data_IF_824526543601
#
_entry.id   IF_824526543601
#
_cell.length_a   1.000
_cell.length_b   1.000
_cell.length_c   1.000
_cell.angle_alpha   90.00
_cell.angle_beta   90.00
_cell.angle_gamma   90.00
#
_symmetry.space_group_name_H-M   'P 1'
#
loop_
_entity.id
_entity.type
_entity.pdbx_description
1 polymer ?
#
# COMPACT_ATOMS: atom_id res chain seq x y z
N UNK A 1 3.85 14.54 35.82
CA UNK A 1 3.09 14.44 34.34
C UNK A 1 4.31 14.38 33.44
N UNK A 2 5.07 13.16 32.99
CA UNK A 2 5.07 12.83 32.20
C UNK A 2 4.60 12.55 31.02
N UNK A 3 4.84 13.57 30.02
CA UNK A 3 4.44 13.40 27.94
C UNK A 3 4.84 11.99 27.87
N UNK A 4 3.97 11.04 27.89
CA UNK A 4 4.33 9.72 27.18
C UNK A 4 4.06 9.67 25.65
N UNK A 5 5.43 10.42 24.88
CA UNK A 5 5.20 10.53 23.63
C UNK A 5 4.79 9.22 23.37
N UNK A 6 3.53 8.62 22.63
CA UNK A 6 3.50 7.25 22.10
C UNK A 6 5.28 6.93 21.20
N UNK A 7 5.82 5.89 21.97
CA UNK A 7 6.50 5.34 21.00
C UNK A 7 5.89 4.56 19.62
N UNK A 8 6.29 5.36 18.23
CA UNK A 8 5.64 4.39 17.24
C UNK A 8 6.45 2.40 17.82
N UNK A 9 5.28 1.83 17.24
CA UNK A 9 5.76 0.19 17.09
C UNK A 9 6.14 -0.15 15.83
N UNK A 10 6.69 0.50 14.65
CA UNK A 10 7.32 0.41 13.92
C UNK A 10 7.19 1.54 12.98
N UNK A 11 8.38 1.84 12.67
CA UNK A 11 8.87 3.23 11.17
C UNK A 11 8.86 2.11 10.01
N UNK A 12 7.61 2.80 9.21
CA UNK A 12 7.75 2.48 8.00
C UNK A 12 8.54 3.46 6.91
N UNK A 13 8.46 2.74 5.63
CA UNK A 13 9.04 3.23 4.94
C UNK A 13 8.61 3.09 3.78
N UNK A 14 8.07 3.39 2.42
CA UNK A 14 7.51 3.45 1.12
C UNK A 14 8.56 3.83 0.13
N UNK A 15 9.01 3.31 -0.73
CA UNK A 15 9.62 3.26 -1.66
C UNK A 15 8.93 3.13 -2.92
N UNK A 16 9.40 3.83 -4.14
CA UNK A 16 8.36 3.70 -5.55
C UNK A 16 9.81 2.73 -6.59
N UNK A 17 9.32 1.67 -6.68
CA UNK A 17 10.34 0.85 -7.52
C UNK A 17 10.68 0.04 -7.06
N UNK A 18 12.49 -0.17 -7.21
CA UNK A 18 13.00 -1.67 -5.89
C UNK A 18 13.64 -0.72 -4.69
N UNK A 19 13.90 -1.02 -3.65
CA UNK A 19 14.37 -0.50 -3.06
C UNK A 19 15.83 0.01 -2.96
N UNK A 20 16.84 -0.66 -3.96
CA UNK A 20 17.91 -0.03 -4.80
C UNK A 20 17.91 1.76 -5.87
N UNK A 21 16.35 1.45 -5.93
CA UNK A 21 16.57 3.12 -6.96
C UNK A 21 16.37 3.97 -5.76
N UNK A 22 16.29 3.83 -4.20
CA UNK A 22 15.87 4.37 -3.11
C UNK A 22 14.70 5.98 -3.72
N UNK A 23 13.88 5.76 -4.15
CA UNK A 23 13.16 6.78 -4.73
C UNK A 23 12.04 6.44 -3.24
N UNK A 24 12.34 7.21 -2.28
CA UNK A 24 11.65 7.41 -1.08
C UNK A 24 10.16 8.05 -1.38
N UNK A 25 8.97 7.73 -0.99
CA UNK A 25 7.81 8.15 -1.15
C UNK A 25 7.49 8.85 0.36
N UNK A 26 7.71 7.97 1.63
CA UNK A 26 7.69 8.50 2.81
C UNK A 26 8.29 7.81 3.68
N UNK A 27 8.23 8.30 4.83
CA UNK A 27 8.39 7.76 6.56
C UNK A 27 7.07 7.81 7.10
N UNK A 28 7.01 7.09 7.63
CA UNK A 28 5.56 6.93 8.31
C UNK A 28 5.77 6.18 9.88
N UNK A 29 5.54 6.96 10.93
CA UNK A 29 5.58 6.16 12.37
C UNK A 29 4.34 5.49 12.90
N UNK A 30 4.30 5.02 13.28
CA UNK A 30 3.07 3.83 13.13
C UNK A 30 2.87 3.29 14.81
N UNK A 31 1.85 4.01 15.27
CA UNK A 31 1.59 3.43 16.86
C UNK A 31 0.90 2.41 16.97
N UNK A 32 -0.13 1.76 15.90
CA UNK A 32 -0.66 0.87 16.22
C UNK A 32 -0.61 -0.53 15.06
N UNK A 33 -0.89 -1.65 15.36
CA UNK A 33 -0.36 -3.26 14.83
C UNK A 33 -0.81 -3.00 13.37
N UNK A 34 -1.70 -2.52 12.86
CA UNK A 34 -2.47 -2.52 11.49
C UNK A 34 -2.12 -0.83 10.72
N UNK A 35 -2.06 -0.53 9.69
CA UNK A 35 -2.05 0.80 9.27
C UNK A 35 -2.16 0.78 7.48
N UNK A 36 -2.72 1.85 7.10
CA UNK A 36 -3.09 1.66 5.82
C UNK A 36 -2.51 3.13 4.83
N UNK A 37 -1.91 2.81 3.46
CA UNK A 37 -2.02 3.57 3.02
C UNK A 37 -2.32 3.63 1.35
N UNK A 38 -3.15 4.67 0.63
CA UNK A 38 -3.23 4.74 -0.60
C UNK A 38 -2.25 5.13 -1.61
N UNK A 39 -2.09 4.23 -2.41
CA UNK A 39 -1.12 4.60 -3.53
C UNK A 39 -1.46 4.47 -4.70
N UNK A 40 -1.04 4.81 -5.84
CA UNK A 40 -2.02 4.94 -7.11
C UNK A 40 -1.41 3.79 -7.35
N UNK A 41 -2.34 3.02 -8.51
CA UNK A 41 -1.95 1.79 -8.85
C UNK A 41 -1.47 1.50 -10.25
N UNK A 42 -1.03 0.51 -10.87
CA UNK A 42 0.10 0.20 -11.75
C UNK A 42 1.70 0.34 -11.32
N UNK A 43 1.74 0.46 -10.48
CA UNK A 43 3.39 0.97 -9.58
C UNK A 43 3.96 0.02 -8.89
N UNK A 44 5.40 -0.32 -8.70
CA UNK A 44 5.85 -1.10 -8.03
C UNK A 44 6.05 -0.65 -6.68
N UNK A 45 5.88 -0.91 -5.42
CA UNK A 45 6.41 0.07 -4.17
C UNK A 45 7.08 -1.23 -3.37
N UNK A 46 8.50 -1.01 -3.13
CA UNK A 46 8.81 -1.54 -2.08
C UNK A 46 9.13 -1.10 -0.21
N UNK A 47 8.40 -2.07 0.61
CA UNK A 47 8.08 -1.20 1.70
C UNK A 47 9.01 -1.70 2.71
N UNK A 48 9.55 -0.87 3.30
CA UNK A 48 10.62 -1.14 4.58
C UNK A 48 9.83 -0.99 5.84
N UNK A 49 9.62 -1.78 6.98
CA UNK A 49 9.11 -1.93 7.98
C UNK A 49 10.01 -1.75 9.17
N UNK A 50 10.54 -1.20 9.95
CA UNK A 50 11.49 -1.42 11.11
C UNK A 50 11.01 -1.47 12.67
N UNK A 51 11.21 -1.98 13.24
CA UNK A 51 10.53 -2.25 15.15
C UNK A 51 11.78 -2.84 15.74
N UNK A 52 11.31 -2.19 17.42
CA UNK A 52 12.02 -2.73 18.26
C UNK A 52 11.04 -3.47 18.81
N UNK A 53 11.95 -4.84 19.55
CA UNK A 53 11.11 -5.66 20.46
C UNK A 53 11.30 -5.08 22.01
N UNK A 54 10.75 -6.09 22.79
CA UNK A 54 10.41 -5.45 24.32
C UNK A 54 12.01 -5.57 24.91
N UNK A 55 12.89 -6.49 24.13
CA UNK A 55 14.42 -6.79 24.38
C UNK A 55 15.20 -6.03 23.92
N UNK A 56 14.63 -4.59 23.57
CA UNK A 56 15.72 -3.99 22.25
C UNK A 56 16.46 -4.93 21.17
N UNK A 57 15.74 -5.56 20.59
CA UNK A 57 16.12 -6.16 19.39
C UNK A 57 15.64 -4.87 17.84
N UNK A 58 16.37 -4.84 17.02
CA UNK A 58 15.76 -4.51 15.95
C UNK A 58 15.54 -5.39 15.25
N UNK A 59 14.15 -5.53 14.49
CA UNK A 59 13.99 -6.19 13.20
C UNK A 59 13.45 -5.23 12.04
N UNK A 60 14.18 -5.65 10.51
CA UNK A 60 13.80 -5.16 9.60
C UNK A 60 13.13 -6.03 8.85
N UNK A 61 11.65 -5.56 8.39
CA UNK A 61 11.19 -6.35 7.04
C UNK A 61 11.32 -5.39 5.84
N UNK A 62 10.67 -6.18 4.89
CA UNK A 62 11.56 -5.60 3.36
C UNK A 62 10.14 -6.74 2.57
N UNK A 63 9.33 -5.99 1.55
CA UNK A 63 8.37 -6.72 0.82
C UNK A 63 8.21 -5.31 -0.21
N UNK A 64 7.13 -5.92 -1.21
CA UNK A 64 7.14 -5.29 -2.10
C UNK A 64 5.82 -6.05 -3.09
N UNK A 65 5.29 -5.10 -3.61
CA UNK A 65 3.74 -5.04 -4.03
C UNK A 65 3.68 -4.13 -5.00
N UNK A 66 2.64 -4.92 -6.11
CA UNK A 66 2.35 -4.12 -7.47
C UNK A 66 0.51 -4.21 -7.42
N UNK A 67 0.45 -3.07 -6.54
CA UNK A 67 -1.42 -3.21 -6.61
C UNK A 67 -1.47 -2.68 -7.91
N UNK A 68 -2.67 -3.91 -9.05
CA UNK A 68 -3.24 -3.91 -9.92
C UNK A 68 -4.40 -4.14 -10.18
N UNK A 69 -4.88 -3.25 -10.78
CA UNK A 69 -6.90 -3.89 -10.90
C UNK A 69 -7.04 -5.29 -11.61
N UNK A 70 -7.37 -6.12 -10.48
CA UNK A 70 -7.39 -7.32 -11.02
C UNK A 70 -9.05 -7.09 -11.72
N UNK A 71 -9.18 -7.58 -13.40
CA UNK A 71 -10.30 -7.36 -14.10
C UNK A 71 -11.57 -9.27 -13.31
N UNK A 72 -12.35 -9.16 -12.69
CA UNK A 72 -12.70 -10.47 -12.86
C UNK A 72 -14.47 -9.79 -13.51
N UNK A 73 -14.57 -10.90 -14.90
CA UNK A 73 -15.72 -10.10 -15.61
C UNK A 73 -16.91 -10.55 -14.81
N UNK A 74 -17.05 -11.57 -14.08
CA UNK A 74 -18.20 -11.66 -13.28
C UNK A 74 -19.12 -10.91 -11.73
N UNK A 75 -18.18 -9.91 -11.76
CA UNK A 75 -18.17 -9.25 -10.55
C UNK A 75 -19.28 -8.12 -11.48
N UNK A 76 -19.57 -7.93 -12.17
CA UNK A 76 -21.23 -6.53 -13.11
C UNK A 76 -22.09 -7.60 -12.69
N UNK A 77 -22.75 -6.86 -10.85
CA UNK A 77 -23.96 -7.02 -11.16
C UNK A 77 -25.09 -6.33 -12.07
N UNK A 78 -24.43 -5.13 -11.93
CA UNK A 78 -25.28 -3.88 -13.03
C UNK A 78 -24.02 -3.38 -14.10
N UNK A 79 -24.42 -1.90 -14.46
CA UNK A 79 -23.62 -1.11 -15.68
C UNK A 79 -22.60 -0.64 -14.52
N UNK A 80 -21.37 -1.17 -14.75
CA UNK A 80 -19.73 -1.05 -14.49
C UNK A 80 -19.13 -0.06 -15.54
N UNK A 81 -17.94 1.02 -14.51
CA UNK A 81 -17.71 1.96 -15.42
C UNK A 81 -15.83 1.09 -14.85
N UNK A 82 -14.98 0.77 -15.82
CA UNK A 82 -13.69 0.56 -15.58
C UNK A 82 -12.50 1.04 -16.51
N UNK A 83 -11.54 0.84 -15.81
CA UNK A 83 -10.44 1.90 -16.45
C UNK A 83 -9.60 1.01 -16.55
N UNK A 84 -8.90 0.97 -17.95
CA UNK A 84 -8.04 -0.26 -18.49
C UNK A 84 -6.87 0.45 -19.30
N UNK A 85 -5.67 0.46 -19.00
CA UNK A 85 -4.93 1.08 -20.17
C UNK A 85 -5.18 2.69 -20.45
N UNK A 86 -5.40 3.53 -19.30
CA UNK A 86 -6.38 5.10 -19.50
C UNK A 86 -7.26 5.29 -20.26
N UNK A 87 -8.20 4.05 -20.95
CA UNK A 87 -9.17 3.48 -21.74
C UNK A 87 -10.05 3.79 -20.41
N UNK A 88 -11.35 4.55 -20.21
CA UNK A 88 -12.61 4.82 -19.71
C UNK A 88 -13.50 3.94 -20.43
N UNK A 89 -13.96 2.59 -20.21
CA UNK A 89 -15.22 1.94 -20.91
C UNK A 89 -15.95 1.24 -19.69
N UNK A 90 -17.06 1.37 -20.04
CA UNK A 90 -18.60 0.73 -20.02
C UNK A 90 -18.67 0.05 -20.18
N UNK A 91 -19.36 -1.38 -19.69
CA UNK A 91 -19.71 -2.70 -20.08
C UNK A 91 -21.10 -2.38 -18.66
N UNK A 92 -22.24 -2.58 -19.81
CA UNK A 92 -23.48 -2.50 -19.60
C UNK A 92 -23.92 -4.13 -19.90
N UNK A 93 -24.07 -4.71 -18.60
CA UNK A 93 -24.67 -6.16 -18.79
C UNK A 93 -26.02 -6.57 -19.05
N UNK A 94 -26.65 -5.97 -19.52
CA UNK A 94 -28.09 -5.50 -19.66
C UNK A 94 -28.30 -5.04 -21.07
N UNK A 95 -27.24 -4.94 -22.33
CA UNK A 95 -27.72 -3.48 -23.47
C UNK A 95 -28.82 -4.48 -24.15
N UNK A 96 -30.09 -3.81 -24.45
CA UNK A 96 -30.86 -4.64 -25.24
C UNK A 96 -30.59 -4.69 -26.94
#
# INVERSE_FOLDING_TARGET
MINEGLSPSAVVRIYEGKLEDNNLLGTYYIPERSWEKDVTLNKKYTVTATYIDNHGKTYVAVDSAYPRLRYEKSQCEDACWYVYDRVVKLAIKYSR
#
